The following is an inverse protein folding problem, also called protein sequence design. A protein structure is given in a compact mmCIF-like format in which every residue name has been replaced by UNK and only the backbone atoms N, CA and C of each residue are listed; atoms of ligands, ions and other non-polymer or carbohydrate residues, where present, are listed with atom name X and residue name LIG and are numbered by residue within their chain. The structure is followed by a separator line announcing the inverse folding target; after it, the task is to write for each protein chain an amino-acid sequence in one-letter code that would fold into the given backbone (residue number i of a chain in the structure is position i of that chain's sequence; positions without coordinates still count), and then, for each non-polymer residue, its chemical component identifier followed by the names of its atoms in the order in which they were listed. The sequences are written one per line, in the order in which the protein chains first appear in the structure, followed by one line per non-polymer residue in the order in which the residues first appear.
data_IF_801414262992
#
_entry.id   IF_801414262992
#
_cell.length_a   1.000
_cell.length_b   1.000
_cell.length_c   1.000
_cell.angle_alpha   90.00
_cell.angle_beta   90.00
_cell.angle_gamma   90.00
#
_symmetry.space_group_name_H-M   'P 1'
#
loop_
_entity.id
_entity.type
_entity.pdbx_description
1 polymer ?
#
# COMPACT_ATOMS: atom_id res chain seq x y z
N UNK A 1 16.47 -65.25 2.11
CA UNK A 1 16.89 -64.39 1.37
C UNK A 1 15.44 -63.28 1.69
N UNK A 2 15.15 -62.60 2.30
CA UNK A 2 13.55 -62.03 2.47
C UNK A 2 14.07 -60.64 2.30
N UNK A 3 13.61 -59.89 1.58
CA UNK A 3 13.79 -58.47 1.51
C UNK A 3 12.98 -57.80 2.28
N UNK A 4 12.83 -57.35 3.41
CA UNK A 4 11.50 -56.41 3.84
C UNK A 4 12.10 -54.58 3.70
N UNK A 5 11.11 -54.31 2.69
CA UNK A 5 11.22 -52.66 2.29
C UNK A 5 10.72 -51.69 3.21
N UNK A 6 11.75 -50.78 3.73
CA UNK A 6 11.05 -49.66 4.53
C UNK A 6 10.05 -48.72 3.87
N UNK A 7 8.58 -48.84 3.73
CA UNK A 7 8.16 -47.45 3.60
C UNK A 7 8.54 -46.44 4.64
N UNK A 8 8.87 -45.40 4.11
CA UNK A 8 9.15 -43.97 5.02
C UNK A 8 7.67 -43.13 5.08
N UNK A 9 7.10 -43.10 6.20
CA UNK A 9 6.17 -42.43 6.30
C UNK A 9 6.55 -41.06 6.53
N UNK A 10 5.94 -40.23 5.43
CA UNK A 10 6.31 -38.91 5.49
C UNK A 10 5.23 -37.98 6.94
N UNK A 11 6.12 -38.08 7.97
CA UNK A 11 5.58 -36.99 8.80
C UNK A 11 5.37 -35.55 8.56
N UNK A 12 4.17 -35.11 8.52
CA UNK A 12 4.15 -33.56 8.76
C UNK A 12 5.21 -32.60 9.29
N UNK A 13 5.22 -32.01 8.96
CA UNK A 13 6.63 -30.86 9.79
C UNK A 13 5.33 -30.29 10.47
N UNK A 14 5.52 -30.19 11.61
CA UNK A 14 5.12 -29.18 13.05
C UNK A 14 5.20 -28.20 12.11
N UNK A 15 3.85 -27.25 12.39
CA UNK A 15 3.58 -25.69 12.19
C UNK A 15 5.21 -24.98 13.08
N UNK A 16 6.04 -23.78 12.55
CA UNK A 16 6.27 -23.18 13.26
C UNK A 16 5.98 -22.38 14.45
N UNK A 17 6.46 -22.29 15.86
CA UNK A 17 5.60 -21.54 16.59
C UNK A 17 5.28 -20.11 16.48
N UNK A 18 6.08 -19.45 15.69
CA UNK A 18 5.91 -18.31 14.92
C UNK A 18 4.75 -18.37 14.48
N UNK A 19 4.07 -19.22 13.33
CA UNK A 19 3.20 -19.16 12.81
C UNK A 19 1.32 -19.26 13.52
N UNK A 20 2.19 -20.23 14.65
CA UNK A 20 0.69 -20.33 15.52
C UNK A 20 0.61 -19.29 16.70
N UNK A 21 1.50 -18.18 16.44
CA UNK A 21 1.60 -17.32 17.39
C UNK A 21 1.31 -15.87 16.73
N UNK A 22 1.21 -15.80 15.44
CA UNK A 22 0.78 -15.20 14.81
C UNK A 22 -0.51 -14.81 14.28
N UNK A 23 -1.14 -16.72 14.04
CA UNK A 23 -2.94 -16.35 13.75
C UNK A 23 -3.34 -16.45 14.92
N UNK A 24 -2.52 -16.44 16.01
CA UNK A 24 -3.10 -15.95 17.50
C UNK A 24 -3.48 -14.11 17.35
N UNK A 25 -2.77 -13.39 17.02
CA UNK A 25 -2.51 -11.99 17.19
C UNK A 25 -3.73 -11.16 16.43
N UNK A 26 -3.43 -12.17 15.12
CA UNK A 26 -4.51 -12.24 13.87
C UNK A 26 -5.79 -11.90 14.45
N UNK A 27 -6.11 -13.32 15.05
CA UNK A 27 -6.93 -13.47 15.50
C UNK A 27 -7.83 -12.44 16.55
N UNK A 28 -6.61 -12.26 17.50
CA UNK A 28 -6.93 -11.10 18.20
C UNK A 28 -7.31 -9.75 17.93
N UNK A 29 -6.18 -9.17 16.41
CA UNK A 29 -6.95 -8.20 16.26
C UNK A 29 -7.88 -8.31 15.42
N UNK A 30 -8.32 -9.31 14.66
CA UNK A 30 -9.99 -9.73 14.18
C UNK A 30 -10.87 -9.37 15.57
N UNK A 31 -10.43 -9.35 16.90
CA UNK A 31 -11.47 -9.61 17.73
C UNK A 31 -12.07 -8.33 18.33
N UNK A 32 -10.70 -7.74 18.23
CA UNK A 32 -10.42 -6.45 18.91
C UNK A 32 -11.23 -4.93 17.62
N UNK A 33 -11.24 -5.42 16.60
CA UNK A 33 -11.57 -4.85 15.24
C UNK A 33 -13.36 -4.71 14.98
N UNK A 34 -13.24 -6.41 16.06
CA UNK A 34 -15.05 -6.85 15.29
C UNK A 34 -15.68 -6.15 17.05
N UNK A 35 -14.73 -6.23 18.23
CA UNK A 35 -15.43 -5.11 19.51
C UNK A 35 -15.52 -3.90 18.66
N UNK A 36 -14.50 -2.66 17.67
CA UNK A 36 -14.27 -1.69 18.00
C UNK A 36 -15.43 -0.99 17.37
N UNK A 37 -15.83 -2.07 16.34
CA UNK A 37 -16.98 -1.68 15.19
C UNK A 37 -18.33 -2.20 15.68
N UNK A 38 -18.12 -3.15 16.60
CA UNK A 38 -19.73 -3.43 16.57
C UNK A 38 -20.24 -2.47 17.89
N UNK A 39 -19.87 -1.82 18.38
CA UNK A 39 -20.05 -0.84 19.09
C UNK A 39 -20.79 0.83 18.59
N UNK A 40 -20.97 0.50 17.00
CA UNK A 40 -21.22 1.57 16.24
C UNK A 40 -22.43 1.08 15.71
N UNK A 41 -23.34 0.51 16.10
CA UNK A 41 -24.76 0.38 16.07
C UNK A 41 -25.83 1.91 16.32
N UNK A 42 -26.12 2.49 15.71
CA UNK A 42 -27.16 3.44 16.31
C UNK A 42 -28.14 2.76 16.03
N UNK A 43 -29.07 2.73 17.41
CA UNK A 43 -30.22 2.62 17.23
C UNK A 43 -31.33 3.83 17.16
N UNK A 44 -32.12 3.37 15.95
CA UNK A 44 -33.19 4.01 15.49
C UNK A 44 -33.72 5.41 16.62
N UNK A 45 -33.78 6.33 15.76
CA UNK A 45 -34.41 7.50 16.78
C UNK A 45 -34.19 7.92 17.18
N UNK A 46 -33.57 10.02 17.20
CA UNK A 46 -34.54 11.20 17.23
C UNK A 46 -33.52 12.35 16.85
N UNK A 47 -34.35 12.63 15.83
CA UNK A 47 -34.17 14.04 15.45
C UNK A 47 -33.61 15.27 16.66
N UNK A 48 -32.45 15.48 16.69
CA UNK A 48 -32.65 16.98 17.90
C UNK A 48 -32.20 18.43 16.90
N UNK A 49 -32.84 19.26 16.35
CA UNK A 49 -32.21 20.51 16.01
C UNK A 49 -31.53 20.97 17.55
N UNK A 50 -30.56 21.53 17.44
CA UNK A 50 -30.20 22.94 18.09
C UNK A 50 -29.31 23.40 17.06
N UNK A 51 -29.32 24.67 16.93
CA UNK A 51 -29.03 25.87 15.63
C UNK A 51 -27.87 26.59 16.73
N UNK A 52 -26.96 27.53 16.00
CA UNK A 52 -26.75 28.83 16.21
C UNK A 52 -25.10 28.67 17.14
N UNK A 53 -24.85 29.83 17.58
CA UNK A 53 -24.05 31.07 16.40
C UNK A 53 -22.18 30.92 16.98
N UNK A 54 -21.66 31.18 16.74
CA UNK A 54 -20.48 32.29 16.58
C UNK A 54 -19.26 32.51 15.74
N UNK A 55 -19.65 33.56 15.37
CA UNK A 55 -18.47 34.57 14.67
C UNK A 55 -17.54 34.85 15.40
N UNK A 56 -16.34 35.14 14.78
CA UNK A 56 -15.66 36.06 14.63
C UNK A 56 -14.34 36.03 14.23
N UNK A 57 -14.22 36.95 13.09
CA UNK A 57 -13.00 37.70 12.65
C UNK A 57 -12.18 38.65 12.88
N UNK A 58 -10.96 38.48 13.16
CA UNK A 58 -10.46 39.89 13.56
C UNK A 58 -8.92 40.02 12.92
N UNK A 59 -9.38 40.79 11.81
CA UNK A 59 -8.40 41.40 10.88
C UNK A 59 -7.70 42.83 11.84
N UNK A 60 -6.40 43.20 11.45
CA UNK A 60 -5.93 44.18 11.87
C UNK A 60 -4.77 44.38 12.87
N UNK A 61 -3.43 44.32 12.62
CA UNK A 61 -2.52 45.43 12.77
C UNK A 61 -1.48 46.06 11.62
N UNK A 62 -1.31 46.86 10.61
CA UNK A 62 -0.33 47.65 10.53
C UNK A 62 0.22 48.57 11.35
N UNK A 63 1.59 47.96 11.69
CA UNK A 63 2.76 49.26 11.73
C UNK A 63 3.65 49.00 11.35
N UNK A 64 4.65 49.95 10.49
CA UNK A 64 5.46 50.46 9.85
C UNK A 64 6.72 50.55 10.76
N UNK A 65 7.51 49.91 10.21
CA UNK A 65 8.63 50.79 10.41
C UNK A 65 10.22 50.04 9.77
N UNK A 66 10.48 51.18 8.60
CA UNK A 66 11.59 50.34 7.82
C UNK A 66 12.81 51.29 8.46
N UNK A 67 13.66 50.61 8.78
CA UNK A 67 15.20 50.91 8.91
C UNK A 67 16.69 50.49 7.96
N UNK A 68 16.86 51.63 6.92
CA UNK A 68 17.41 50.71 6.11
C UNK A 68 19.05 51.01 6.96
N UNK A 69 20.10 49.91 6.98
CA UNK A 69 20.99 49.25 6.91
C UNK A 69 21.68 48.92 5.42
N UNK A 70 22.58 50.18 4.91
CA UNK A 70 23.65 49.24 3.71
C UNK A 70 24.93 48.64 4.51
N UNK A 71 25.48 47.60 4.54
CA UNK A 71 26.93 47.63 4.61
C UNK A 71 27.61 47.06 3.39
N UNK A 72 28.14 48.14 2.81
CA UNK A 72 28.91 47.10 1.56
C UNK A 72 30.40 45.70 2.18
N UNK A 73 29.88 45.13 1.23
CA UNK A 73 30.94 43.61 1.25
C UNK A 73 31.64 43.93 -0.63
N UNK A 74 33.20 44.19 -0.32
CA UNK A 74 33.66 44.37 -1.38
C UNK A 74 34.29 43.13 -1.75
N UNK A 75 34.04 42.80 -3.48
CA UNK A 75 34.50 41.83 -4.40
C UNK A 75 35.65 40.64 -3.77
N UNK A 76 35.52 39.31 -3.65
CA UNK A 76 36.54 37.99 -3.69
C UNK A 76 36.31 37.59 -5.36
N UNK A 77 37.42 37.51 -6.26
CA UNK A 77 37.05 37.05 -7.38
C UNK A 77 37.21 35.79 -7.08
N UNK A 78 35.63 34.75 -7.52
CA UNK A 78 36.00 33.80 -7.74
C UNK A 78 35.68 33.55 -9.80
N UNK A 79 36.62 32.81 -10.58
CA UNK A 79 36.70 32.45 -11.83
C UNK A 79 35.71 31.43 -12.40
N UNK A 80 34.55 31.78 -12.81
CA UNK A 80 33.38 31.44 -13.32
C UNK A 80 34.39 29.97 -14.45
N UNK A 81 34.06 28.73 -14.12
CA UNK A 81 34.19 28.06 -15.05
C UNK A 81 33.34 27.61 -16.59
N UNK A 82 33.94 27.18 -17.08
CA UNK A 82 33.47 27.37 -18.65
C UNK A 82 31.82 26.98 -18.78
N UNK A 83 31.01 27.46 -19.13
CA UNK A 83 29.99 27.05 -19.52
C UNK A 83 29.90 26.43 -20.49
N UNK A 84 29.60 25.04 -20.30
CA UNK A 84 29.80 23.73 -20.92
C UNK A 84 27.71 23.89 -21.92
N UNK A 85 27.76 23.98 -23.04
CA UNK A 85 26.72 24.11 -23.51
C UNK A 85 25.35 22.49 -23.22
N UNK A 86 24.71 23.61 -22.40
CA UNK A 86 23.51 22.44 -21.55
C UNK A 86 22.80 22.07 -22.87
N UNK A 87 22.72 21.06 -23.68
CA UNK A 87 21.79 20.46 -24.55
C UNK A 87 20.66 20.79 -24.11
N UNK A 88 19.36 21.23 -24.30
CA UNK A 88 18.42 20.88 -23.38
C UNK A 88 17.81 19.68 -24.08
N UNK A 89 17.41 18.99 -22.97
CA UNK A 89 16.81 18.01 -23.10
C UNK A 89 15.60 17.65 -23.71
N UNK A 90 14.90 17.41 -25.03
CA UNK A 90 13.38 17.34 -25.63
C UNK A 90 12.24 17.43 -24.22
N UNK A 91 11.11 17.54 -24.69
CA UNK A 91 10.19 17.32 -23.40
C UNK A 91 10.06 15.97 -23.25
N UNK A 92 9.62 15.13 -24.05
CA UNK A 92 10.04 13.83 -24.06
C UNK A 92 11.48 13.10 -23.22
N UNK A 93 12.06 13.52 -23.05
CA UNK A 93 13.33 13.24 -22.39
C UNK A 93 13.11 13.88 -20.54
N UNK A 94 12.66 15.10 -20.63
CA UNK A 94 11.98 15.76 -19.31
C UNK A 94 10.85 14.95 -18.85
N UNK A 95 9.60 14.78 -19.42
CA UNK A 95 8.91 13.44 -19.34
C UNK A 95 8.93 12.34 -18.33
N UNK A 96 9.87 11.61 -19.43
CA UNK A 96 11.20 10.47 -19.07
C UNK A 96 11.76 10.81 -17.85
N UNK A 97 12.11 11.82 -17.78
CA UNK A 97 12.98 12.25 -16.45
C UNK A 97 11.66 12.35 -15.33
N UNK A 98 11.04 13.05 -15.11
CA UNK A 98 10.23 13.26 -14.20
C UNK A 98 9.19 11.71 -13.90
N UNK A 99 9.40 10.63 -15.12
CA UNK A 99 9.29 9.02 -14.84
C UNK A 99 10.45 8.67 -14.19
N UNK A 100 11.50 9.46 -14.29
CA UNK A 100 12.84 8.76 -13.57
C UNK A 100 13.19 9.16 -12.52
N UNK A 101 12.25 9.74 -11.19
CA UNK A 101 12.10 9.87 -10.29
C UNK A 101 11.73 9.23 -8.58
N UNK A 102 11.29 7.82 -9.31
CA UNK A 102 10.72 6.89 -8.39
C UNK A 102 12.07 6.23 -8.79
N UNK A 103 12.83 5.72 -7.76
CA UNK A 103 13.87 4.73 -7.26
C UNK A 103 13.36 3.46 -6.36
N UNK A 104 13.11 2.38 -6.38
CA UNK A 104 12.67 1.72 -5.03
C UNK A 104 13.86 0.43 -5.61
N UNK A 105 14.37 -0.23 -4.60
CA UNK A 105 15.38 -1.51 -4.62
C UNK A 105 15.14 -2.02 -5.71
N UNK A 106 13.83 -2.62 -6.05
CA UNK A 106 13.19 -3.64 -7.37
C UNK A 106 13.23 -2.86 -8.22
N UNK A 107 12.73 -1.74 -8.76
CA UNK A 107 13.29 -0.85 -9.61
C UNK A 107 14.66 -0.55 -10.13
N UNK A 108 15.81 -0.70 -9.10
CA UNK A 108 17.03 -0.56 -9.36
C UNK A 108 17.87 -1.67 -9.68
N UNK A 109 17.23 -3.00 -9.37
CA UNK A 109 17.57 -4.22 -8.99
C UNK A 109 17.83 -5.14 -10.75
N UNK A 110 18.40 -5.48 -11.87
CA UNK A 110 18.28 -5.98 -13.10
C UNK A 110 17.63 -7.46 -12.69
N UNK A 111 18.11 -7.73 -11.66
CA UNK A 111 17.43 -9.39 -11.35
C UNK A 111 15.99 -9.62 -11.43
N UNK A 112 15.24 -8.46 -11.10
CA UNK A 112 14.02 -8.61 -11.01
C UNK A 112 13.14 -9.13 -12.01
N UNK A 113 12.25 -9.48 -12.06
CA UNK A 113 11.69 -9.44 -13.71
C UNK A 113 9.75 -9.69 -13.15
N UNK A 114 9.41 -9.92 -11.76
CA UNK A 114 7.58 -10.14 -11.28
C UNK A 114 7.95 -9.45 -9.49
N UNK A 115 7.10 -8.71 -9.87
CA UNK A 115 6.75 -8.14 -8.63
C UNK A 115 5.30 -8.01 -8.24
N UNK A 116 4.99 -8.31 -7.65
CA UNK A 116 3.67 -8.13 -6.12
C UNK A 116 3.49 -7.17 -5.82
N UNK A 117 2.13 -6.44 -5.40
CA UNK A 117 1.41 -5.31 -4.77
C UNK A 117 0.23 -5.97 -3.83
N UNK A 118 0.36 -5.76 -2.55
CA UNK A 118 -0.54 -5.54 -2.34
C UNK A 118 -2.44 -4.90 -2.36
N UNK A 119 -3.17 -4.74 -2.18
CA UNK A 119 -4.09 -3.90 -2.52
C UNK A 119 -4.41 -2.64 -1.87
N UNK A 120 -4.80 -3.16 -0.67
CA UNK A 120 -5.60 -2.11 0.29
C UNK A 120 -4.59 -1.07 1.70
N UNK A 121 -4.64 0.19 1.20
CA UNK A 121 -3.86 1.07 1.62
C UNK A 121 -2.86 0.76 0.69
N UNK A 122 -2.25 0.12 0.08
CA UNK A 122 -0.88 0.13 -0.93
C UNK A 122 -1.50 -0.01 -2.10
N UNK A 123 -2.25 -0.09 -3.29
CA UNK A 123 -2.55 0.74 -4.44
C UNK A 123 -4.01 1.44 -4.38
N UNK A 124 -4.91 0.91 -3.30
CA UNK A 124 -6.15 1.80 -3.09
C UNK A 124 -6.14 2.26 -1.66
N UNK A 125 -6.74 3.58 -1.38
CA UNK A 125 -7.25 4.08 -0.51
C UNK A 125 -8.63 3.46 -0.26
N UNK A 126 -9.11 2.08 0.31
CA UNK A 126 -10.19 1.43 -0.06
C UNK A 126 -11.05 1.45 1.46
N UNK A 127 -10.25 2.17 2.25
CA UNK A 127 -11.48 2.77 4.08
C UNK A 127 -13.02 2.74 3.20
N UNK A 128 -13.01 3.47 2.39
CA UNK A 128 -14.83 3.58 1.84
C UNK A 128 -15.01 2.51 0.93
N UNK A 129 -14.81 1.84 1.09
CA UNK A 129 -15.14 0.41 0.54
C UNK A 129 -15.59 -0.55 1.45
N UNK A 130 -14.64 -0.39 3.02
CA UNK A 130 -14.68 -1.20 4.07
C UNK A 130 -15.93 -0.50 4.77
N UNK A 131 -16.26 0.97 4.50
CA UNK A 131 -17.38 1.63 5.19
C UNK A 131 -19.06 0.93 5.07
N UNK A 132 -18.73 0.88 3.13
CA UNK A 132 -20.18 0.40 2.84
C UNK A 132 -20.28 -1.09 3.35
N UNK A 133 -19.08 -1.79 3.67
CA UNK A 133 -19.41 -3.15 3.92
C UNK A 133 -19.38 -3.29 5.19
N UNK A 134 -19.69 -2.64 6.05
CA UNK A 134 -19.16 -2.71 7.99
C UNK A 134 -20.79 -2.15 7.82
N UNK A 135 -21.86 -0.79 7.11
CA UNK A 135 -22.75 -0.29 7.16
C UNK A 135 -24.15 -1.57 6.67
N UNK A 136 -23.73 -2.29 5.14
CA UNK A 136 -24.56 -2.85 4.93
C UNK A 136 -24.37 -4.60 5.40
N UNK A 137 -23.15 -5.07 6.17
CA UNK A 137 -23.72 -6.66 6.59
C UNK A 137 -22.73 -6.69 7.49
N UNK A 138 -22.90 -8.03 8.56
CA UNK A 138 -22.19 -8.02 9.24
C UNK A 138 -20.88 -7.93 8.81
N UNK A 139 -19.32 -7.75 9.78
CA UNK A 139 -18.01 -7.99 9.25
C UNK A 139 -17.69 -9.02 8.81
N UNK A 140 -17.14 -9.26 7.54
CA UNK A 140 -15.89 -10.53 7.28
C UNK A 140 -17.24 -11.59 6.54
N UNK A 141 -17.82 -11.73 6.53
CA UNK A 141 -19.04 -12.78 5.96
C UNK A 141 -18.90 -12.80 4.84
N UNK A 142 -19.45 -13.24 3.99
CA UNK A 142 -19.04 -13.39 2.35
C UNK A 142 -19.91 -12.70 1.53
N UNK A 143 -21.35 -11.82 2.54
CA UNK A 143 -22.07 -10.46 2.34
C UNK A 143 -21.21 -9.80 2.17
N UNK A 144 -21.01 -9.56 3.64
CA UNK A 144 -19.54 -8.24 3.70
C UNK A 144 -18.42 -8.22 2.79
N UNK A 145 -17.60 -9.08 2.65
CA UNK A 145 -16.84 -9.14 1.51
C UNK A 145 -17.38 -8.83 -0.20
N UNK A 146 -18.02 -9.20 -0.90
CA UNK A 146 -19.22 -9.26 -1.43
C UNK A 146 -19.71 -7.35 -2.12
N UNK A 147 -20.11 -6.97 -0.87
CA UNK A 147 -20.00 -5.53 -0.98
C UNK A 147 -18.82 -4.91 -0.60
N UNK A 148 -17.60 -4.95 -0.23
CA UNK A 148 -16.46 -4.36 -0.44
C UNK A 148 -15.63 -4.13 -1.76
N UNK A 149 -16.12 -5.64 -2.06
CA UNK A 149 -15.15 -5.84 -3.55
C UNK A 149 -15.86 -5.52 -4.52
N UNK A 150 -17.09 -5.15 -4.27
CA UNK A 150 -17.88 -4.44 -5.75
C UNK A 150 -17.92 -3.25 -5.35
N UNK A 151 -17.58 -2.47 -4.65
CA UNK A 151 -17.83 -0.76 -3.81
C UNK A 151 -16.56 -0.41 -4.76
N UNK A 152 -15.25 -0.69 -4.96
CA UNK A 152 -13.87 -0.07 -4.87
C UNK A 152 -14.18 0.66 -6.26
N UNK A 153 -14.39 0.15 -7.29
CA UNK A 153 -14.67 1.06 -8.47
C UNK A 153 -15.37 2.29 -8.33
N UNK A 154 -16.30 2.35 -7.75
CA UNK A 154 -16.56 3.67 -7.21
C UNK A 154 -15.93 4.35 -6.65
N UNK A 155 -15.44 3.98 -5.13
CA UNK A 155 -15.19 4.80 -3.55
C UNK A 155 -13.77 4.71 -3.65
N UNK A 156 -13.49 3.87 -3.90
CA UNK A 156 -11.84 3.43 -3.94
C UNK A 156 -11.09 4.36 -4.40
N UNK A 157 -9.83 4.92 -4.17
CA UNK A 157 -9.01 6.12 -4.89
C UNK A 157 -7.58 5.37 -5.15
N UNK A 158 -7.14 5.52 -6.59
CA UNK A 158 -5.47 4.62 -6.73
C UNK A 158 -4.14 5.96 -5.58
N UNK A 159 -3.48 5.57 -5.40
CA UNK A 159 -2.58 5.38 -3.98
C UNK A 159 -1.49 6.49 -5.87
N UNK A 160 -1.61 7.48 -6.16
CA UNK A 160 -0.44 7.98 -6.86
C UNK A 160 0.35 7.33 -6.85
N UNK A 161 1.34 7.88 -6.16
CA UNK A 161 3.26 6.97 -6.01
C UNK A 161 2.97 5.43 -6.61
N UNK A 162 2.14 4.65 -6.08
CA UNK A 162 2.27 3.53 -6.28
C UNK A 162 1.87 2.75 -7.11
N UNK A 163 0.87 3.94 -8.02
CA UNK A 163 0.81 3.64 -10.02
C UNK A 163 1.12 3.80 -10.36
N UNK A 164 2.31 5.07 -9.98
CA UNK A 164 3.44 5.33 -10.97
C UNK A 164 5.22 4.13 -10.65
N UNK A 165 5.21 3.70 -9.89
CA UNK A 165 5.87 2.66 -9.08
C UNK A 165 5.35 1.34 -10.08
N UNK A 166 3.73 1.05 -10.50
CA UNK A 166 3.59 -0.20 -11.44
C UNK A 166 3.77 0.45 -12.68
N UNK A 167 3.71 1.60 -13.06
CA UNK A 167 4.28 1.92 -14.61
C UNK A 167 5.62 1.62 -15.20
N UNK A 168 6.14 2.25 -13.82
CA UNK A 168 7.81 1.64 -13.89
C UNK A 168 7.99 0.51 -14.26
N UNK A 169 7.48 -0.32 -13.09
CA UNK A 169 7.92 -1.53 -13.46
C UNK A 169 7.48 -2.46 -14.88
N UNK A 170 5.97 -1.96 -15.26
CA UNK A 170 5.62 -2.34 -16.51
C UNK A 170 5.95 -1.61 -18.14
N UNK A 171 6.67 -0.58 -17.83
CA UNK A 171 7.58 -0.08 -18.97
C UNK A 171 9.26 -0.61 -18.87
N UNK A 172 9.46 -1.66 -17.76
CA UNK A 172 11.14 -2.30 -17.78
C UNK A 172 10.40 -3.62 -18.01
N UNK A 173 9.29 -3.89 -18.49
CA UNK A 173 8.56 -5.35 -18.83
C UNK A 173 8.49 -6.23 -17.77
N UNK A 174 8.59 -5.97 -16.78
CA UNK A 174 8.24 -6.94 -15.43
C UNK A 174 6.75 -7.27 -15.49
N UNK A 175 6.65 -8.24 -15.25
CA UNK A 175 5.16 -8.91 -14.97
C UNK A 175 4.97 -8.74 -13.42
N UNK A 176 3.75 -8.03 -13.69
CA UNK A 176 3.16 -6.91 -12.37
C UNK A 176 1.89 -7.93 -11.85
N UNK A 177 1.73 -8.16 -10.65
CA UNK A 177 0.76 -8.83 -9.80
C UNK A 177 0.17 -8.22 -8.34
N UNK A 178 -0.92 -8.27 -8.61
CA UNK A 178 -1.47 -7.76 -7.49
C UNK A 178 -2.30 -8.74 -6.47
N UNK A 179 -2.37 -8.81 -5.46
CA UNK A 179 -2.12 -9.77 -3.95
C UNK A 179 -2.73 -9.42 -2.88
N UNK A 180 -4.33 -9.52 -2.93
CA UNK A 180 -4.69 -9.00 -1.41
C UNK A 180 -5.38 -10.48 -0.33
N UNK A 181 -5.74 -9.68 0.92
CA UNK A 181 -5.70 -10.68 1.77
C UNK A 181 -7.62 -10.74 2.09
N UNK A 182 -8.34 -10.48 1.32
CA UNK A 182 -9.46 -10.31 1.13
C UNK A 182 -10.49 -11.52 0.74
N UNK A 183 -11.31 -12.01 1.08
CA UNK A 183 -12.12 -12.94 0.77
C UNK A 183 -12.76 -12.87 -0.95
N UNK A 184 -12.59 -13.57 -0.91
CA UNK A 184 -12.97 -13.76 -2.99
C UNK A 184 -14.20 -13.78 -3.17
N UNK A 185 -15.29 -13.40 -2.55
CA UNK A 185 -16.68 -13.38 -2.72
C UNK A 185 -16.54 -11.78 -3.14
N UNK A 186 -17.30 -11.90 -4.54
CA UNK A 186 -17.67 -10.73 -5.16
C UNK A 186 -16.36 -10.41 -5.56
N UNK A 187 -15.22 -10.99 -5.92
CA UNK A 187 -13.72 -10.90 -6.48
C UNK A 187 -14.28 -10.28 -7.48
N UNK A 188 -14.75 -11.06 -8.36
CA UNK A 188 -14.52 -11.03 -10.09
C UNK A 188 -15.03 -9.15 -10.68
N UNK A 189 -15.74 -8.40 -9.30
CA UNK A 189 -15.97 -6.88 -9.69
C UNK A 189 -14.32 -6.16 -9.34
N UNK A 190 -13.78 -6.55 -8.68
CA UNK A 190 -12.49 -5.88 -7.86
C UNK A 190 -11.17 -6.52 -9.24
N UNK A 191 -11.30 -7.73 -9.41
CA UNK A 191 -10.38 -8.12 -10.43
C UNK A 191 -10.43 -7.09 -11.81
N UNK A 192 -11.73 -7.45 -11.73
CA UNK A 192 -12.19 -6.34 -13.46
C UNK A 192 -11.78 -4.64 -13.18
N UNK A 193 -11.84 -4.36 -12.09
CA UNK A 193 -12.01 -2.54 -11.81
C UNK A 193 -10.08 -2.65 -12.09
N UNK A 194 -9.19 -3.93 -11.00
CA UNK A 194 -7.99 -3.15 -11.47
C UNK A 194 -7.59 -3.74 -12.55
N UNK A 195 -7.65 -4.71 -12.94
CA UNK A 195 -7.43 -5.08 -14.28
C UNK A 195 -7.72 -4.15 -15.49
N UNK A 196 -8.94 -3.36 -15.68
CA UNK A 196 -9.09 -1.94 -16.25
C UNK A 196 -8.20 -1.22 -16.47
N UNK A 197 -7.84 -0.51 -14.77
CA UNK A 197 -7.42 0.54 -14.23
C UNK A 197 -5.90 0.65 -14.95
N UNK A 198 -5.43 -0.84 -14.45
CA UNK A 198 -3.61 -0.92 -14.27
C UNK A 198 -3.44 -1.26 -15.56
N UNK A 199 -3.89 -2.07 -16.49
CA UNK A 199 -3.68 -2.51 -17.50
C UNK A 199 -2.61 -3.90 -17.00
N UNK A 200 -3.44 -4.42 -15.89
CA UNK A 200 -2.89 -5.85 -15.25
C UNK A 200 -4.07 -7.13 -15.36
N UNK A 201 -3.19 -7.91 -16.23
CA UNK A 201 -4.16 -9.33 -16.36
C UNK A 201 -5.23 -9.81 -15.35
N UNK A 202 -6.41 -9.70 -15.30
CA UNK A 202 -6.99 -10.60 -14.11
C UNK A 202 -6.66 -11.46 -14.06
N UNK A 203 -5.82 -12.42 -14.50
CA UNK A 203 -4.91 -13.61 -13.95
C UNK A 203 -3.98 -13.27 -13.10
N UNK A 204 -3.34 -12.50 -12.91
CA UNK A 204 -2.72 -11.74 -12.21
C UNK A 204 -3.09 -10.98 -10.83
N UNK A 205 -4.04 -11.03 -10.58
CA UNK A 205 -5.13 -10.60 -9.41
C UNK A 205 -5.32 -12.07 -8.52
N UNK A 206 -4.76 -11.99 -7.32
CA UNK A 206 -4.72 -12.76 -6.46
C UNK A 206 -5.80 -12.64 -5.27
N UNK A 207 -6.71 -13.48 -4.73
CA UNK A 207 -7.11 -13.27 -3.15
C UNK A 207 -6.33 -14.11 -2.62
N UNK A 208 -5.82 -14.22 -1.32
CA UNK A 208 -4.76 -14.96 -0.26
C UNK A 208 -5.75 -14.47 0.83
N UNK A 209 -6.63 -14.90 1.59
CA UNK A 209 -6.62 -14.28 3.17
C UNK A 209 -5.81 -15.31 4.37
N UNK A 210 -5.35 -16.13 3.77
CA UNK A 210 -4.77 -17.01 4.78
C UNK A 210 -3.36 -16.79 4.79
N UNK A 211 -2.71 -15.63 4.10
CA UNK A 211 -1.50 -15.13 3.57
C UNK A 211 -0.75 -15.25 2.71
N UNK A 212 0.16 -15.00 2.45
CA UNK A 212 0.72 -14.58 1.03
C UNK A 212 2.02 -15.90 1.09
N UNK A 213 2.88 -15.77 1.85
CA UNK A 213 4.51 -16.07 2.01
C UNK A 213 4.27 -17.29 0.70
N UNK A 214 3.69 -18.54 0.34
CA UNK A 214 3.35 -19.83 -0.22
C UNK A 214 3.08 -19.31 -2.09
N UNK A 215 1.99 -17.99 -1.62
CA UNK A 215 1.48 -17.86 -2.95
C UNK A 215 2.74 -16.73 -3.62
N UNK A 216 3.39 -16.18 -3.17
CA UNK A 216 4.68 -15.77 -3.22
C UNK A 216 5.83 -16.28 -4.25
N UNK A 217 6.05 -17.61 -3.37
CA UNK A 217 6.94 -18.48 -3.72
C UNK A 217 6.56 -18.92 -5.15
N UNK A 218 5.02 -19.35 -5.16
CA UNK A 218 4.90 -20.41 -6.07
C UNK A 218 4.70 -19.52 -7.85
N UNK A 219 4.38 -18.09 -8.18
CA UNK A 219 4.48 -17.09 -8.42
C UNK A 219 6.12 -16.80 -9.13
N UNK A 220 6.28 -16.79 -8.09
CA UNK A 220 8.45 -16.43 -7.98
C UNK A 220 8.33 -14.83 -8.16
N UNK A 221 7.67 -14.14 -6.97
CA UNK A 221 7.60 -13.21 -6.74
C UNK A 221 9.12 -12.61 -6.74
N UNK A 222 10.01 -12.10 -7.27
CA UNK A 222 11.34 -10.97 -6.57
C UNK A 222 11.40 -9.94 -5.94
N UNK A 223 10.27 -9.45 -5.66
CA UNK A 223 9.70 -7.53 -4.99
C UNK A 223 8.25 -7.81 -4.41
N UNK A 224 7.87 -7.50 -3.20
CA UNK A 224 6.92 -7.35 -3.10
C UNK A 224 6.55 -5.80 -2.00
N UNK A 225 5.29 -5.44 -2.91
CA UNK A 225 4.85 -4.02 -2.29
C UNK A 225 4.17 -3.86 -1.30
N UNK A 226 3.81 -3.59 -0.01
CA UNK A 226 2.80 -3.49 0.46
C UNK A 226 2.76 -2.48 2.13
N UNK A 227 1.85 -2.45 2.71
CA UNK A 227 1.59 -1.10 3.97
C UNK A 227 1.51 -1.83 5.32
N UNK A 228 1.16 -3.24 5.73
CA UNK A 228 1.59 -4.26 6.71
C UNK A 228 2.35 -4.71 7.11
N UNK A 229 2.95 -4.90 8.28
CA UNK A 229 4.07 -5.64 8.45
C UNK A 229 4.31 -6.82 8.18
N UNK A 230 2.97 -7.61 8.14
CA UNK A 230 2.51 -8.76 7.51
C UNK A 230 2.97 -8.97 6.05
N UNK A 231 2.65 -7.94 5.53
CA UNK A 231 2.96 -7.63 3.68
C UNK A 231 5.27 -8.04 3.60
N UNK A 232 5.23 -6.99 4.77
CA UNK A 232 6.75 -7.53 4.67
C UNK A 232 7.18 -8.69 5.21
N UNK A 233 6.79 -9.26 6.34
CA UNK A 233 7.38 -10.63 6.61
C UNK A 233 6.84 -11.75 5.53
N UNK A 234 5.77 -11.29 4.70
CA UNK A 234 5.59 -12.60 3.66
C UNK A 234 6.56 -12.47 2.65
N UNK A 235 6.97 -11.34 2.48
CA UNK A 235 7.81 -10.58 1.41
C UNK A 235 9.18 -11.39 1.98
N UNK A 236 9.92 -11.26 2.67
CA UNK A 236 11.16 -11.68 3.03
C UNK A 236 10.78 -13.47 3.47
N UNK A 237 9.96 -14.19 3.62
CA UNK A 237 9.71 -15.37 4.16
C UNK A 237 9.94 -16.28 2.68
N UNK A 238 9.05 -15.31 1.68
CA UNK A 238 9.39 -15.58 0.21
C UNK A 238 10.54 -15.85 -0.20
N UNK A 239 11.41 -15.18 -0.07
CA UNK A 239 12.46 -14.34 -0.17
C UNK A 239 12.93 -13.28 -1.31
N UNK A 240 11.26 -12.93 -1.51
CA UNK A 240 11.55 -11.37 -2.13
C UNK A 240 11.54 -10.16 -1.20
N UNK A 241 12.33 -9.04 -2.57
CA UNK A 241 12.77 -8.05 -1.85
C UNK A 241 11.26 -7.04 -1.02
N UNK A 242 11.61 -7.21 0.14
CA UNK A 242 9.97 -6.46 0.64
C UNK A 242 10.35 -5.07 0.55
N UNK A 243 9.20 -4.50 0.19
CA UNK A 243 8.98 -3.13 0.40
C UNK A 243 7.95 -2.13 0.70
N UNK A 244 8.32 -1.20 1.84
CA UNK A 244 6.80 -0.71 2.12
C UNK A 244 6.33 0.50 1.59
N UNK A 245 5.17 0.88 1.19
CA UNK A 245 4.05 1.96 1.10
C UNK A 245 3.51 2.09 2.47
N UNK A 246 3.68 3.73 2.48
CA UNK A 246 2.75 4.04 3.69
C UNK A 246 1.50 4.30 3.62
N UNK A 247 0.96 4.03 4.45
CA UNK A 247 -0.38 3.84 4.92
C UNK A 247 -0.99 5.01 4.96
N UNK A 248 -1.98 5.70 4.58
CA UNK A 248 -2.90 6.86 4.47
C UNK A 248 -2.87 7.24 6.59
N UNK A 249 -2.82 8.50 6.50
CA UNK A 249 -2.94 9.06 7.65
C UNK A 249 -4.30 8.85 8.02
N UNK A 250 -5.79 8.62 7.57
CA UNK A 250 -6.67 8.72 7.11
C UNK A 250 -7.37 7.67 6.81
N UNK A 251 -6.60 6.45 6.86
CA UNK A 251 -6.95 4.93 7.01
C UNK A 251 -7.91 4.24 7.87
N UNK A 252 -8.96 4.07 7.79
CA UNK A 252 -9.77 3.26 9.19
C UNK A 252 -9.47 2.09 9.94
N UNK A 253 -8.00 1.44 9.16
CA UNK A 253 -7.25 0.29 9.22
C UNK A 253 -5.90 0.83 10.55
N UNK A 254 -6.19 0.71 11.65
CA UNK A 254 -4.76 1.41 11.90
C UNK A 254 -3.58 0.03 13.08
N UNK A 255 -4.22 -1.18 13.22
CA UNK A 255 -3.25 -2.07 13.31
C UNK A 255 -2.02 -3.01 12.70
N UNK A 256 -1.42 -3.42 13.36
CA UNK A 256 -0.11 -3.70 12.21
C UNK A 256 0.36 -3.36 11.39
N UNK A 257 0.98 -1.72 11.58
CA UNK A 257 1.68 -0.78 11.44
C UNK A 257 2.63 0.14 11.92
N UNK A 258 4.25 -0.70 11.18
CA UNK A 258 5.08 0.28 12.04
C UNK A 258 6.23 0.49 11.15
N UNK A 259 6.27 1.03 9.82
CA UNK A 259 7.13 1.28 9.09
C UNK A 259 8.39 1.44 9.29
N UNK A 260 9.33 0.35 8.61
CA UNK A 260 11.05 0.49 8.79
C UNK A 260 10.91 -0.53 10.16
N UNK A 261 10.11 -1.23 11.21
CA UNK A 261 10.51 -1.90 11.99
C UNK A 261 11.22 -3.48 11.65
N UNK A 262 10.99 -3.75 9.91
CA UNK A 262 11.93 -4.88 10.01
C UNK A 262 12.85 -4.85 8.87
N UNK A 263 13.16 -3.39 8.73
CA UNK A 263 14.78 -2.98 8.34
C UNK A 263 13.95 -3.07 6.59
N UNK A 264 13.21 -3.17 6.25
CA UNK A 264 12.57 -2.48 4.72
C UNK A 264 12.75 -1.58 4.22
N UNK A 265 12.94 -1.32 2.89
CA UNK A 265 12.79 -0.15 2.58
C UNK A 265 11.17 0.65 2.49
N UNK A 266 11.23 1.64 2.63
CA UNK A 266 10.31 2.57 2.52
C UNK A 266 9.77 3.51 1.18
N UNK A 267 9.13 3.24 0.69
CA UNK A 267 8.84 3.92 -0.54
C UNK A 267 8.42 5.58 0.19
N UNK A 268 9.10 7.11 0.02
CA UNK A 268 8.84 8.08 0.27
C UNK A 268 7.41 8.62 -0.34
N UNK A 269 6.77 9.44 -0.03
CA UNK A 269 5.61 10.44 -0.35
C UNK A 269 4.40 9.42 -0.99
N UNK A 270 4.38 7.83 -0.22
CA UNK A 270 3.47 6.89 -0.88
C UNK A 270 2.27 6.95 -0.04
N UNK A 271 1.68 7.92 0.99
CA UNK A 271 0.57 7.99 1.77
C UNK A 271 -0.44 7.92 1.11
#
# INVERSE_FOLDING_TARGET
MSREGTRRRLEARPADDSERSERQRERQASEETRKRWGRRSPAPGKIVMICNVGDKIMKQLKSLLLTLIAAIFLAAGCAAPPVVPQQSASPAAIEAREAAGITTPALDDPSVKKVGLDIDDTVLFSSPAFDKGYEGAQAYTDEFWTIVNRSDEEVSILKPKTVEIIKAHQQKGHEVFLITARNNSGGEALKKFMSKTLDIPESNIFFAPSGKTELLKELGIDAFYGDSDSDIRYAKEAGAIPIRILRSPESGYKSSYNPGSLDEFIVPDSE
#
